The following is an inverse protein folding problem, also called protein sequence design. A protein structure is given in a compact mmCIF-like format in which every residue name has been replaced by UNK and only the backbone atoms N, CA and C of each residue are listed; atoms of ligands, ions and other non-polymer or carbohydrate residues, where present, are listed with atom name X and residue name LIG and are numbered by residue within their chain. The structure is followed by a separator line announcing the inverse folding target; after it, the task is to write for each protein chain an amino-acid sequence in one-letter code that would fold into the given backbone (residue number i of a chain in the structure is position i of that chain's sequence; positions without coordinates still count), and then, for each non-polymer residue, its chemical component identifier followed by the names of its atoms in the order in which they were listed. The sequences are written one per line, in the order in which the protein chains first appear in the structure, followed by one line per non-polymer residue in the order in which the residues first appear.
data_IF_863288001058
#
_entry.id   IF_863288001058
#
_cell.length_a   1.000
_cell.length_b   1.000
_cell.length_c   1.000
_cell.angle_alpha   90.00
_cell.angle_beta   90.00
_cell.angle_gamma   90.00
#
_symmetry.space_group_name_H-M   'P 1'
#
loop_
_entity.id
_entity.type
_entity.pdbx_description
1 polymer ?
#
# COMPACT_ATOMS: atom_id res chain seq x y z
N UNK A 1 -4.27 8.09 -17.87
CA UNK A 1 -2.78 8.26 -18.96
C UNK A 1 -2.33 6.75 -18.28
N UNK A 2 -1.48 6.70 -16.60
CA UNK A 2 -0.87 6.09 -16.38
C UNK A 2 -1.92 4.74 -15.83
N UNK A 3 -3.10 4.80 -16.37
CA UNK A 3 -3.83 3.16 -16.39
C UNK A 3 -3.71 2.50 -17.88
N UNK A 4 -3.61 3.18 -18.92
CA UNK A 4 -3.29 2.63 -19.94
C UNK A 4 -2.08 2.70 -20.46
N UNK A 5 -1.16 3.08 -19.78
CA UNK A 5 0.05 2.30 -20.25
C UNK A 5 0.13 1.18 -19.16
N UNK A 6 -0.60 0.92 -18.12
CA UNK A 6 -0.59 -0.15 -17.24
C UNK A 6 -1.37 -1.39 -18.11
N UNK A 7 -2.41 -1.17 -18.88
CA UNK A 7 -3.04 -1.53 -19.42
C UNK A 7 -2.09 -2.43 -20.74
N UNK A 8 -1.62 -1.52 -21.57
CA UNK A 8 -0.26 -2.30 -22.59
C UNK A 8 0.78 -2.46 -22.26
N UNK A 9 0.88 -2.87 -20.51
CA UNK A 9 2.12 -4.11 -20.35
C UNK A 9 1.54 -5.00 -19.94
N UNK A 10 -0.07 -5.37 -20.20
CA UNK A 10 -0.62 -6.77 -19.86
C UNK A 10 -0.78 -7.24 -21.07
N UNK A 11 -1.12 -9.08 -21.13
CA UNK A 11 -1.59 -9.73 -22.21
C UNK A 11 -2.77 -9.33 -22.22
N UNK A 12 -3.51 -9.23 -23.90
CA UNK A 12 -4.62 -8.59 -24.33
C UNK A 12 -5.92 -9.07 -23.21
N UNK A 13 -5.64 -10.46 -22.78
CA UNK A 13 -6.83 -11.00 -22.25
C UNK A 13 -7.21 -10.79 -21.25
N UNK A 14 -5.76 -10.03 -20.33
CA UNK A 14 -6.27 -9.56 -18.84
C UNK A 14 -6.26 -7.82 -19.06
N UNK A 15 -6.44 -7.50 -20.03
CA UNK A 15 -6.93 -6.14 -20.08
C UNK A 15 -8.13 -5.56 -19.60
N UNK A 16 -8.07 -3.85 -19.44
CA UNK A 16 -9.44 -3.21 -18.81
C UNK A 16 -9.30 -2.84 -17.60
N UNK A 17 -8.07 -3.14 -16.71
CA UNK A 17 -8.32 -2.65 -15.24
C UNK A 17 -8.43 -1.24 -15.49
N UNK A 18 -9.30 -0.51 -14.79
CA UNK A 18 -9.68 1.09 -14.71
C UNK A 18 -10.20 1.49 -13.34
N UNK A 19 -8.96 0.78 -12.34
CA UNK A 19 -9.24 1.26 -10.35
C UNK A 19 -7.79 1.19 -10.40
N UNK A 20 -7.48 1.88 -9.32
CA UNK A 20 -6.21 1.77 -8.19
C UNK A 20 -5.65 -0.10 -8.34
N UNK A 21 -4.17 0.06 -8.96
CA UNK A 21 -3.73 -1.13 -8.98
C UNK A 21 -3.44 -1.32 -7.78
N UNK A 22 -3.83 -1.62 -6.16
CA UNK A 22 -3.55 -1.78 -5.34
C UNK A 22 -2.74 -3.29 -5.09
N UNK A 23 -2.21 -3.53 -3.84
CA UNK A 23 -1.80 -4.82 -3.79
C UNK A 23 -3.10 -5.89 -3.87
N UNK A 24 -4.42 -5.86 -3.68
CA UNK A 24 -5.09 -6.73 -3.50
C UNK A 24 -5.53 -6.88 -4.79
N UNK A 25 -5.78 -5.78 -5.89
CA UNK A 25 -5.76 -5.76 -7.39
C UNK A 25 -5.05 -6.97 -8.21
N UNK A 26 -3.82 -5.96 -7.57
CA UNK A 26 -2.43 -7.27 -8.65
C UNK A 26 -2.55 -8.68 -7.66
N UNK A 27 -2.82 -9.26 -6.64
CA UNK A 27 -2.83 -10.41 -6.44
C UNK A 27 -4.39 -11.04 -7.18
N UNK A 28 -5.36 -10.41 -7.54
CA UNK A 28 -5.95 -10.80 -8.05
C UNK A 28 -5.82 -11.03 -10.11
N UNK A 29 -5.36 -9.98 -10.41
CA UNK A 29 -4.85 -9.92 -11.54
C UNK A 29 -3.27 -11.18 -11.86
N UNK A 30 -2.58 -11.34 -10.98
CA UNK A 30 -1.93 -12.54 -10.94
C UNK A 30 -2.45 -13.92 -10.93
N UNK A 31 -3.46 -14.03 -10.44
CA UNK A 31 -4.53 -14.89 -10.12
C UNK A 31 -4.72 -15.38 -11.49
N UNK A 32 -5.56 -14.56 -11.90
CA UNK A 32 -6.18 -14.45 -13.45
C UNK A 32 -5.84 -14.50 -14.69
N UNK A 33 -4.10 -14.21 -14.39
CA UNK A 33 -3.20 -14.69 -15.15
C UNK A 33 -2.54 -15.83 -15.25
N UNK A 34 -2.60 -16.71 -14.06
CA UNK A 34 -2.36 -18.29 -13.74
C UNK A 34 -3.53 -18.78 -14.66
N UNK A 35 -4.56 -18.82 -13.73
CA UNK A 35 -6.35 -19.47 -14.24
C UNK A 35 -6.02 -19.03 -16.15
N UNK A 36 -5.62 -17.91 -16.51
CA UNK A 36 -6.03 -18.06 -18.32
C UNK A 36 -5.08 -18.66 -18.71
N UNK A 37 -3.62 -18.19 -18.61
CA UNK A 37 -2.29 -18.26 -19.11
C UNK A 37 -1.51 -19.25 -19.07
N UNK A 38 -1.49 -19.44 -17.59
CA UNK A 38 -0.70 -20.49 -16.94
C UNK A 38 0.67 -19.97 -16.45
N UNK A 39 1.75 -20.80 -15.85
CA UNK A 39 2.79 -19.99 -14.99
C UNK A 39 3.91 -19.61 -15.98
N UNK A 40 4.21 -19.89 -17.31
CA UNK A 40 5.21 -19.74 -18.01
C UNK A 40 4.61 -18.16 -18.17
N UNK A 41 3.65 -17.74 -19.03
CA UNK A 41 3.36 -16.59 -19.32
C UNK A 41 3.08 -15.50 -18.30
N UNK A 42 2.51 -16.04 -16.98
CA UNK A 42 2.35 -15.51 -15.75
C UNK A 42 3.89 -14.91 -15.21
N UNK A 43 4.90 -15.63 -15.26
CA UNK A 43 6.20 -15.34 -15.05
C UNK A 43 6.55 -14.19 -16.15
N UNK A 44 6.65 -14.01 -17.36
CA UNK A 44 6.65 -12.84 -18.19
C UNK A 44 6.12 -11.51 -17.70
N UNK A 45 4.42 -11.76 -17.54
CA UNK A 45 3.89 -10.70 -17.10
C UNK A 45 4.27 -10.09 -15.99
N UNK A 46 4.71 -10.69 -14.87
CA UNK A 46 5.50 -10.33 -13.37
C UNK A 46 6.61 -9.71 -13.74
N UNK A 47 7.33 -9.71 -15.24
CA UNK A 47 8.60 -9.34 -15.22
C UNK A 47 8.86 -8.01 -15.79
N UNK A 48 7.14 -8.08 -16.74
CA UNK A 48 6.76 -6.91 -17.20
C UNK A 48 6.06 -5.18 -16.39
N UNK A 49 5.42 -6.28 -14.90
CA UNK A 49 5.00 -5.50 -14.28
C UNK A 49 6.08 -5.21 -13.11
N UNK A 50 7.35 -5.56 -12.76
CA UNK A 50 8.06 -5.30 -12.26
C UNK A 50 8.96 -4.24 -12.47
N UNK A 51 9.27 -4.56 -13.85
CA UNK A 51 10.28 -3.04 -14.69
C UNK A 51 8.92 -1.88 -14.51
N UNK A 52 8.01 -1.92 -15.12
CA UNK A 52 6.84 -0.91 -15.18
C UNK A 52 6.91 -0.29 -13.47
N UNK A 53 6.58 -1.09 -12.63
CA UNK A 53 6.47 -0.81 -11.26
C UNK A 53 7.63 0.22 -11.00
N UNK A 54 8.87 -0.24 -10.68
CA UNK A 54 9.89 0.23 -10.44
C UNK A 54 10.30 1.40 -11.37
N UNK A 55 10.12 1.66 -13.05
CA UNK A 55 10.43 2.71 -13.34
C UNK A 55 9.91 3.48 -13.25
N UNK A 56 8.54 3.51 -12.60
CA UNK A 56 7.45 4.42 -12.21
C UNK A 56 7.19 4.93 -10.73
N UNK A 57 7.84 3.94 -9.78
CA UNK A 57 8.22 3.80 -8.36
C UNK A 57 9.58 4.87 -8.47
N UNK A 58 10.41 5.00 -8.87
CA UNK A 58 11.88 6.07 -9.30
C UNK A 58 10.98 7.58 -9.73
N UNK A 59 10.54 7.54 -10.27
CA UNK A 59 10.13 8.94 -11.40
C UNK A 59 8.86 9.71 -9.89
N UNK A 60 7.72 8.51 -9.71
CA UNK A 60 7.10 9.04 -8.46
C UNK A 60 7.54 9.99 -7.18
N UNK A 61 8.72 10.02 -7.42
CA UNK A 61 9.67 10.63 -5.98
C UNK A 61 9.42 10.62 -4.49
N UNK A 62 8.52 9.34 -4.55
CA UNK A 62 7.30 9.26 -2.74
C UNK A 62 9.09 9.28 -2.09
N UNK A 63 9.36 10.11 -0.88
CA UNK A 63 10.41 10.08 0.19
C UNK A 63 9.64 10.70 1.15
N UNK A 64 10.34 10.22 2.32
CA UNK A 64 10.01 10.40 4.00
C UNK A 64 10.94 12.02 4.27
N UNK A 65 9.88 12.81 4.80
CA UNK A 65 10.60 13.65 5.42
C UNK A 65 9.97 14.14 6.91
N UNK A 66 10.53 14.84 7.62
CA UNK A 66 10.04 15.02 8.94
C UNK A 66 8.67 15.98 8.80
N UNK A 67 8.48 16.57 7.61
CA UNK A 67 6.75 17.35 7.80
C UNK A 67 6.14 16.08 7.16
N UNK A 68 6.01 14.95 6.78
CA UNK A 68 4.80 14.13 6.60
C UNK A 68 4.64 13.47 7.87
N UNK A 69 5.04 13.51 8.96
CA UNK A 69 4.76 12.94 10.25
C UNK A 69 3.83 14.33 10.86
N UNK A 70 1.89 13.42 10.51
CA UNK A 70 1.69 14.68 11.18
C UNK A 70 1.29 14.29 12.40
N UNK A 71 1.32 15.09 13.86
CA UNK A 71 1.24 15.19 15.14
C UNK A 71 -0.04 15.04 14.96
N UNK A 72 -1.27 14.51 15.85
CA UNK A 72 -2.48 13.96 16.21
C UNK A 72 -2.90 15.40 17.41
N UNK A 73 -4.13 15.57 16.90
CA UNK A 73 -3.91 17.15 17.08
C UNK A 73 -4.74 17.00 18.86
N UNK A 74 -5.25 15.68 19.15
CA UNK A 74 -6.05 15.08 20.32
C UNK A 74 -4.31 14.67 21.49
N UNK A 75 -3.56 14.17 20.46
CA UNK A 75 -2.15 14.01 21.36
C UNK A 75 -2.16 14.57 23.34
N UNK A 76 -2.35 15.23 23.34
CA UNK A 76 -1.89 16.32 24.79
C UNK A 76 -2.42 16.07 25.56
N UNK A 77 -4.15 15.52 25.13
CA UNK A 77 -5.27 15.36 25.84
C UNK A 77 -5.49 14.13 26.34
N UNK A 78 -4.81 13.11 24.71
CA UNK A 78 -5.06 11.18 25.78
C UNK A 78 -3.61 11.38 26.24
N UNK A 79 -2.90 12.23 26.51
CA UNK A 79 -1.43 11.55 27.45
C UNK A 79 -2.10 11.77 28.44
N UNK A 80 -2.69 13.31 29.18
CA UNK A 80 -3.31 13.76 30.47
C UNK A 80 -4.31 12.95 30.56
N UNK A 81 -5.11 12.53 30.51
CA UNK A 81 -6.19 11.45 30.64
C UNK A 81 -5.46 9.94 31.10
N UNK A 82 -4.61 9.26 30.39
CA UNK A 82 -3.88 8.65 30.65
C UNK A 82 -2.85 8.48 31.94
N UNK A 83 -2.51 9.67 32.18
CA UNK A 83 -1.30 10.07 33.13
C UNK A 83 -1.79 10.26 34.47
N UNK A 84 -3.43 10.71 34.06
CA UNK A 84 -4.73 10.52 35.62
C UNK A 84 -5.18 9.52 36.16
N UNK A 85 -5.21 8.93 35.23
CA UNK A 85 -5.85 7.21 35.23
C UNK A 85 -4.53 6.65 36.05
N UNK A 86 -3.09 6.30 35.65
CA UNK A 86 -1.97 5.96 36.12
C UNK A 86 -1.81 6.26 37.76
N UNK A 87 -2.00 7.75 37.78
CA UNK A 87 -2.02 8.42 39.59
C UNK A 87 -2.44 7.74 39.94
N UNK A 88 -4.43 7.91 40.05
CA UNK A 88 -5.03 7.01 40.73
C UNK A 88 -4.62 5.80 40.88
N UNK A 89 -4.40 5.07 40.11
CA UNK A 89 -4.08 3.82 40.39
C UNK A 89 -2.78 3.58 41.10
N UNK A 90 -1.64 4.22 41.34
CA UNK A 90 -0.56 4.29 42.13
C UNK A 90 -1.05 4.75 43.23
N UNK A 91 -2.14 5.58 43.50
CA UNK A 91 -2.60 5.81 45.14
C UNK A 91 -3.67 5.35 45.31
N UNK A 92 -4.30 4.29 44.83
CA UNK A 92 -4.82 3.03 45.35
C UNK A 92 -4.17 1.75 45.72
N UNK A 93 -3.15 1.95 45.03
CA UNK A 93 -2.26 0.83 45.35
C UNK A 93 -1.05 1.12 46.82
N UNK A 94 -0.96 2.30 46.77
CA UNK A 94 0.41 3.02 47.98
C UNK A 94 -0.51 2.72 49.12
N UNK A 95 -1.62 2.32 49.14
CA UNK A 95 -2.79 3.04 50.38
C UNK A 95 -2.94 1.58 51.26
#
# INVERSE_FOLDING_TARGET
MGRILFNDALPPQLRFYNEVADKAVLRTLVSDCIRLLGNETTAAVLDNLKQLGFSYATKSGISIAMNDIIEPPGKAKLLKEADKLVSMAEDQFNR
#
